data_IF_809396708779
#
_entry.id   IF_809396708779
#
_cell.length_a   1.000
_cell.length_b   1.000
_cell.length_c   1.000
_cell.angle_alpha   90.00
_cell.angle_beta   90.00
_cell.angle_gamma   90.00
#
_symmetry.space_group_name_H-M   'P 1'
#
loop_
_entity.id
_entity.type
_entity.pdbx_description
1 polymer ?
#
# COMPACT_ATOMS: atom_id res chain seq x y z
N UNK A 1 -18.93 -38.04 34.86
CA UNK A 1 -18.65 -37.15 34.68
C UNK A 1 -19.76 -35.90 33.44
N UNK A 2 -20.94 -36.05 33.21
CA UNK A 2 -21.60 -35.09 33.03
C UNK A 2 -22.44 -34.22 33.75
N UNK A 3 -22.10 -34.51 34.66
CA UNK A 3 -22.62 -32.78 35.97
C UNK A 3 -21.53 -31.72 35.83
N UNK A 4 -20.21 -32.25 35.90
CA UNK A 4 -19.20 -31.44 36.23
C UNK A 4 -19.64 -30.44 34.79
N UNK A 5 -19.42 -30.81 33.16
CA UNK A 5 -19.33 -29.41 32.70
C UNK A 5 -20.69 -29.35 32.71
N UNK A 6 -21.56 -29.90 33.22
CA UNK A 6 -23.21 -28.79 33.19
C UNK A 6 -23.32 -27.90 34.19
N UNK A 7 -22.87 -28.34 35.48
CA UNK A 7 -22.39 -27.08 36.53
C UNK A 7 -21.75 -25.92 36.09
N UNK A 8 -20.16 -26.00 35.16
CA UNK A 8 -19.75 -25.18 34.89
C UNK A 8 -20.42 -24.46 33.56
N UNK A 9 -21.03 -24.79 32.48
CA UNK A 9 -22.15 -24.38 32.05
C UNK A 9 -23.06 -23.49 32.15
N UNK A 10 -23.48 -24.16 33.37
CA UNK A 10 -24.79 -23.19 34.16
C UNK A 10 -24.27 -21.91 34.67
N UNK A 11 -23.28 -21.99 35.39
CA UNK A 11 -22.51 -21.05 36.04
C UNK A 11 -22.49 -19.75 34.76
N UNK A 12 -21.69 -20.20 33.74
CA UNK A 12 -21.04 -19.44 33.08
C UNK A 12 -22.01 -18.97 31.85
N UNK A 13 -23.79 -19.32 31.81
CA UNK A 13 -24.13 -19.15 30.97
C UNK A 13 -25.32 -18.09 31.82
N UNK A 14 -25.24 -17.83 33.25
CA UNK A 14 -25.86 -17.49 34.11
C UNK A 14 -25.14 -15.84 33.94
N UNK A 15 -23.64 -16.04 34.12
CA UNK A 15 -22.93 -15.02 34.50
C UNK A 15 -22.85 -14.26 33.17
N UNK A 16 -22.90 -14.85 31.74
CA UNK A 16 -23.35 -14.60 30.67
C UNK A 16 -24.39 -13.04 30.84
N UNK A 17 -25.43 -14.20 30.82
CA UNK A 17 -26.73 -13.46 30.68
C UNK A 17 -26.75 -11.77 31.69
N UNK A 18 -26.45 -12.18 32.77
CA UNK A 18 -26.53 -11.26 34.21
C UNK A 18 -25.78 -10.13 33.35
N UNK A 19 -24.59 -10.01 32.65
CA UNK A 19 -24.09 -8.83 32.28
C UNK A 19 -24.27 -8.85 30.42
N UNK A 20 -24.96 -9.46 30.03
CA UNK A 20 -25.57 -9.18 28.35
C UNK A 20 -26.81 -8.84 28.49
N UNK A 21 -27.81 -8.80 29.72
CA UNK A 21 -29.24 -8.27 29.56
C UNK A 21 -29.52 -6.60 30.39
N UNK A 22 -27.91 -6.36 30.90
CA UNK A 22 -28.22 -5.14 31.14
C UNK A 22 -28.15 -3.74 30.00
N UNK A 23 -28.99 -2.93 30.10
CA UNK A 23 -28.44 -1.88 28.93
C UNK A 23 -27.85 -1.35 29.03
N UNK A 24 -26.89 -1.13 29.97
CA UNK A 24 -25.82 -0.49 30.43
C UNK A 24 -24.51 -0.83 29.73
N UNK A 25 -25.07 -2.77 29.28
CA UNK A 25 -23.23 -3.15 28.85
C UNK A 25 -24.02 -2.94 27.37
N UNK A 26 -24.83 -2.87 26.76
CA UNK A 26 -24.81 -2.80 25.48
C UNK A 26 -24.44 -1.41 25.17
N UNK A 27 -25.30 -0.73 25.78
CA UNK A 27 -24.54 1.09 25.70
C UNK A 27 -22.88 0.96 25.78
N UNK A 28 -22.65 0.70 26.53
CA UNK A 28 -20.69 0.01 26.42
C UNK A 28 -20.22 -0.48 25.42
N UNK A 29 -20.76 -1.43 25.03
CA UNK A 29 -20.24 -2.33 24.10
C UNK A 29 -20.59 -1.77 22.65
N UNK A 30 -21.61 -0.64 22.16
CA UNK A 30 -21.29 0.08 20.85
C UNK A 30 -20.62 1.30 21.24
N UNK A 31 -20.87 2.25 22.72
CA UNK A 31 -19.57 3.48 22.64
C UNK A 31 -18.16 3.11 22.32
N UNK A 32 -17.79 1.86 22.49
CA UNK A 32 -16.28 1.76 21.94
C UNK A 32 -15.95 1.52 19.93
N UNK A 33 -16.80 1.37 20.01
CA UNK A 33 -16.69 0.93 18.43
C UNK A 33 -17.32 2.19 17.11
N UNK A 34 -18.47 2.93 18.30
CA UNK A 34 -19.09 4.33 17.80
C UNK A 34 -17.54 5.21 17.55
N UNK A 35 -16.67 5.28 19.28
CA UNK A 35 -15.83 6.41 19.22
C UNK A 35 -14.16 5.94 18.33
N UNK A 36 -14.56 4.97 18.02
CA UNK A 36 -13.26 4.48 17.10
C UNK A 36 -13.54 4.59 15.45
N UNK A 37 -15.24 4.70 15.19
CA UNK A 37 -15.78 5.33 13.79
C UNK A 37 -15.62 7.04 14.01
N UNK A 38 -15.69 8.02 14.80
CA UNK A 38 -15.43 8.93 15.05
C UNK A 38 -14.01 9.24 14.91
N UNK A 39 -13.43 8.55 15.76
CA UNK A 39 -11.69 9.29 15.62
C UNK A 39 -11.91 8.84 13.87
N UNK A 40 -11.93 8.16 13.34
CA UNK A 40 -11.96 6.93 12.20
C UNK A 40 -12.34 8.34 10.97
N UNK A 41 -13.46 8.66 11.01
CA UNK A 41 -14.05 10.28 10.46
C UNK A 41 -13.64 11.57 10.94
N UNK A 42 -12.91 11.62 12.12
CA UNK A 42 -12.22 12.57 12.65
C UNK A 42 -10.98 13.13 11.66
N UNK A 43 -10.45 11.72 11.30
CA UNK A 43 -9.05 11.23 11.12
C UNK A 43 -9.04 11.91 9.28
N UNK A 44 -9.83 11.03 8.80
CA UNK A 44 -10.55 10.95 7.37
C UNK A 44 -11.37 12.49 6.85
N UNK A 45 -11.72 13.35 8.04
CA UNK A 45 -12.28 14.55 7.43
C UNK A 45 -10.81 15.21 7.49
N UNK A 46 -9.94 15.12 8.56
CA UNK A 46 -8.28 15.79 8.54
C UNK A 46 -7.81 15.37 7.39
N UNK A 47 -7.97 14.53 6.38
CA UNK A 47 -7.29 14.54 5.83
C UNK A 47 -8.15 14.90 4.53
N UNK A 48 -9.26 14.76 4.18
CA UNK A 48 -10.14 15.17 3.03
C UNK A 48 -10.21 16.96 3.87
N UNK A 49 -9.85 17.48 4.65
CA UNK A 49 -9.75 19.24 5.00
C UNK A 49 -8.20 19.56 4.57
N UNK A 50 -7.15 18.97 4.82
CA UNK A 50 -6.22 19.01 4.62
C UNK A 50 -6.01 18.74 2.91
N UNK A 51 -7.00 17.84 2.22
CA UNK A 51 -7.04 18.05 0.73
C UNK A 51 -7.51 19.05 0.25
N UNK A 52 -8.52 19.52 0.78
CA UNK A 52 -10.06 21.05 0.46
C UNK A 52 -8.92 22.20 1.26
N UNK A 53 -8.49 22.30 2.30
CA UNK A 53 -7.26 23.40 2.84
C UNK A 53 -5.91 23.56 2.20
N UNK A 54 -5.60 22.74 1.07
CA UNK A 54 -4.93 22.88 -0.04
C UNK A 54 -5.24 23.81 -1.41
N UNK A 55 -5.99 24.76 -0.99
CA UNK A 55 -6.23 25.64 -1.78
C UNK A 55 -5.61 27.08 -0.99
N UNK A 56 -4.99 28.19 -2.48
CA UNK A 56 -3.52 27.62 -2.12
C UNK A 56 -2.98 29.24 -1.15
N UNK A 57 -2.85 28.86 -0.02
CA UNK A 57 -2.36 29.54 0.73
C UNK A 57 -1.80 29.64 2.46
N UNK A 58 -0.84 28.24 2.30
CA UNK A 58 -0.67 27.83 3.50
C UNK A 58 1.15 26.90 2.89
N UNK A 59 2.22 27.50 2.75
CA UNK A 59 3.46 26.44 2.20
C UNK A 59 3.29 25.13 3.14
N UNK A 60 3.40 24.79 3.10
CA UNK A 60 3.49 22.73 3.25
C UNK A 60 3.38 21.92 1.61
N UNK A 61 4.11 22.55 0.94
CA UNK A 61 4.27 21.58 -0.24
C UNK A 61 4.46 20.16 -0.04
N UNK A 62 4.00 19.33 0.19
CA UNK A 62 4.22 17.71 0.03
C UNK A 62 5.22 17.64 -0.66
N UNK A 63 6.33 17.99 -0.81
CA UNK A 63 7.23 17.54 -1.80
C UNK A 63 7.09 15.86 -2.46
N UNK A 64 7.51 15.77 -3.40
CA UNK A 64 7.95 14.18 -4.41
C UNK A 64 9.48 13.94 -4.97
N UNK A 65 10.07 15.41 -4.49
CA UNK A 65 11.35 15.41 -5.01
C UNK A 65 12.47 14.88 -3.92
N UNK A 66 13.49 14.31 -4.97
CA UNK A 66 14.83 13.83 -4.71
C UNK A 66 15.80 14.33 -5.14
N UNK A 67 16.90 14.69 -4.33
CA UNK A 67 18.28 14.49 -4.89
C UNK A 67 19.24 13.32 -5.27
N UNK A 68 20.16 13.11 -5.98
CA UNK A 68 21.15 12.48 -6.06
C UNK A 68 22.66 13.00 -6.23
N UNK A 69 23.41 12.40 -5.29
CA UNK A 69 25.30 12.85 -5.03
C UNK A 69 25.42 11.91 -5.73
N UNK A 70 26.30 11.98 -7.21
CA UNK A 70 26.77 11.25 -7.74
C UNK A 70 28.62 11.51 -8.10
N UNK A 71 28.78 10.79 -7.05
CA UNK A 71 30.24 10.69 -7.36
C UNK A 71 31.07 10.22 -8.21
N UNK A 72 30.59 9.24 -9.10
CA UNK A 72 30.63 8.27 -10.11
C UNK A 72 30.44 9.01 -11.78
N UNK A 73 29.65 10.27 -11.45
CA UNK A 73 29.46 11.35 -13.08
C UNK A 73 29.14 10.12 -13.89
N UNK A 74 28.26 9.20 -13.81
CA UNK A 74 27.46 8.39 -14.94
C UNK A 74 26.50 7.67 -14.26
N UNK A 75 26.55 6.98 -13.01
CA UNK A 75 25.93 5.73 -12.51
C UNK A 75 24.73 6.72 -12.40
N UNK A 76 24.35 8.04 -11.51
CA UNK A 76 22.99 8.92 -11.36
C UNK A 76 22.29 8.96 -12.34
N UNK A 77 23.09 9.49 -13.73
CA UNK A 77 22.37 9.72 -14.76
C UNK A 77 21.84 8.22 -15.53
N UNK A 78 22.77 7.07 -15.30
CA UNK A 78 22.21 6.19 -16.03
C UNK A 78 21.18 5.55 -15.28
N UNK A 79 20.85 5.87 -13.93
CA UNK A 79 19.84 5.25 -12.76
C UNK A 79 18.40 6.00 -13.13
N UNK A 80 18.99 7.49 -14.10
CA UNK A 80 17.62 8.43 -14.01
C UNK A 80 17.38 7.74 -15.44
N UNK A 81 17.99 7.73 -16.50
CA UNK A 81 17.66 7.01 -17.43
C UNK A 81 16.78 5.40 -17.23
N UNK A 82 17.40 4.90 -16.83
CA UNK A 82 16.61 3.41 -16.36
C UNK A 82 14.70 3.71 -15.95
N UNK A 83 14.97 4.70 -14.95
CA UNK A 83 13.64 4.98 -14.39
C UNK A 83 12.69 5.82 -15.26
N UNK A 84 13.36 6.91 -16.86
CA UNK A 84 12.41 7.41 -17.52
C UNK A 84 12.22 5.68 -18.54
N UNK A 85 12.84 5.71 -18.90
CA UNK A 85 12.73 4.71 -19.87
C UNK A 85 11.44 3.04 -19.12
N UNK A 86 12.03 2.85 -18.11
CA UNK A 86 10.62 2.30 -17.50
C UNK A 86 9.21 2.75 -17.19
N UNK A 87 9.25 3.72 -17.41
CA UNK A 87 7.52 4.69 -17.64
C UNK A 87 7.33 4.70 -18.61
N UNK A 88 8.43 4.80 -19.70
CA UNK A 88 8.10 4.86 -21.41
C UNK A 88 7.11 3.76 -21.17
N UNK A 89 8.41 2.57 -20.94
CA UNK A 89 7.39 1.11 -21.15
C UNK A 89 6.24 0.80 -20.13
N UNK A 90 6.09 1.59 -19.30
CA UNK A 90 4.50 1.52 -18.40
C UNK A 90 3.09 2.35 -19.54
N UNK A 91 3.64 3.26 -20.08
CA UNK A 91 2.74 4.16 -20.56
C UNK A 91 2.78 3.45 -22.08
N UNK A 92 3.15 2.91 -22.91
CA UNK A 92 3.16 2.21 -23.55
C UNK A 92 1.81 0.82 -23.46
N UNK A 93 2.59 0.00 -22.28
CA UNK A 93 1.46 -1.01 -22.04
C UNK A 93 0.03 -0.65 -21.61
N UNK A 94 0.29 0.62 -20.98
CA UNK A 94 -1.27 1.40 -20.24
C UNK A 94 -1.94 1.58 -21.51
N UNK A 95 -1.24 2.18 -22.78
CA UNK A 95 -2.51 2.51 -24.14
C UNK A 95 -2.62 1.14 -25.20
N UNK A 96 -1.50 0.48 -24.67
CA UNK A 96 -1.92 -1.03 -25.57
C UNK A 96 -3.44 -1.85 -24.68
N UNK A 97 -3.66 -1.32 -23.10
CA UNK A 97 -5.08 -2.02 -23.21
C UNK A 97 -5.69 -1.39 -22.97
N UNK A 98 -6.05 -0.72 -24.03
CA UNK A 98 -7.46 0.21 -24.64
C UNK A 98 -8.67 0.24 -23.26
N UNK A 99 -8.19 1.15 -21.79
CA UNK A 99 -9.08 1.56 -21.02
C UNK A 99 -9.11 3.27 -21.26
N UNK A 100 -10.06 3.49 -22.30
CA UNK A 100 -11.28 4.48 -22.41
C UNK A 100 -10.60 5.78 -22.39
N UNK A 101 -9.64 6.54 -21.13
CA UNK A 101 -9.56 7.23 -20.67
C UNK A 101 -8.09 8.10 -21.54
N UNK A 102 -7.41 7.81 -22.32
CA UNK A 102 -6.33 8.46 -22.38
C UNK A 102 -6.28 8.77 -24.01
N UNK A 103 -7.33 8.50 -24.58
CA UNK A 103 -7.94 8.75 -26.25
C UNK A 103 -8.14 10.02 -26.36
N UNK A 104 -7.88 11.09 -25.76
CA UNK A 104 -8.24 12.47 -25.73
C UNK A 104 -6.81 13.41 -26.53
N UNK A 105 -6.00 12.50 -26.31
CA UNK A 105 -4.66 13.10 -27.22
C UNK A 105 -4.59 12.07 -28.04
N UNK A 106 -3.97 12.93 -29.75
CA UNK A 106 -3.99 12.56 -30.99
C UNK A 106 -2.63 11.90 -30.95
N UNK A 107 -1.84 12.18 -30.32
CA UNK A 107 -0.60 11.78 -30.40
C UNK A 107 -0.32 10.32 -29.39
N UNK A 108 -1.30 10.16 -28.75
CA UNK A 108 -1.30 8.45 -27.57
C UNK A 108 -2.05 7.91 -28.96
N UNK A 109 -3.06 8.13 -29.79
CA UNK A 109 -3.70 7.67 -31.00
C UNK A 109 -2.86 7.30 -31.77
N UNK A 110 -1.57 8.04 -32.19
CA UNK A 110 -0.62 7.39 -33.44
C UNK A 110 0.12 6.24 -32.47
N UNK A 111 0.72 6.61 -31.27
CA UNK A 111 1.40 5.73 -30.75
C UNK A 111 0.23 4.27 -30.12
N UNK A 112 -1.10 3.99 -29.90
CA UNK A 112 -1.98 3.24 -29.71
C UNK A 112 -1.59 2.38 -31.30
N UNK A 113 -1.66 2.94 -32.60
CA UNK A 113 -1.13 2.60 -33.64
C UNK A 113 -0.08 1.62 -33.86
N UNK A 114 0.80 2.40 -33.50
CA UNK A 114 2.29 1.95 -33.83
C UNK A 114 2.72 0.58 -32.51
N UNK A 115 1.89 0.43 -31.44
CA UNK A 115 1.58 -0.67 -30.69
C UNK A 115 0.87 -2.03 -31.59
N UNK A 116 0.00 -2.00 -32.30
CA UNK A 116 -0.70 -3.03 -32.88
C UNK A 116 0.37 -3.59 -33.47
N UNK A 117 1.60 -3.01 -34.47
CA UNK A 117 2.40 -4.10 -35.09
C UNK A 117 3.44 -3.99 -34.75
N UNK A 118 3.86 -3.17 -33.55
CA UNK A 118 5.46 -3.29 -32.80
C UNK A 118 5.48 -3.80 -31.09
N UNK A 119 6.42 -4.84 -31.17
CA UNK A 119 6.28 -5.23 -29.54
C UNK A 119 6.75 -3.75 -28.55
N UNK A 120 6.68 -4.21 -27.21
CA UNK A 120 6.57 -3.36 -26.56
C UNK A 120 8.32 -2.94 -26.89
N UNK A 121 9.23 -3.42 -26.59
CA UNK A 121 10.49 -3.37 -26.24
C UNK A 121 10.90 -2.98 -27.64
N UNK A 122 10.48 -3.05 -28.53
CA UNK A 122 10.82 -2.18 -30.16
C UNK A 122 10.46 -0.77 -29.99
N UNK A 123 9.20 -0.98 -29.52
CA UNK A 123 9.06 0.71 -29.33
C UNK A 123 9.65 1.50 -28.27
N UNK A 124 10.31 0.98 -26.96
CA UNK A 124 11.03 1.56 -26.49
C UNK A 124 12.27 1.69 -26.66
N UNK A 125 12.83 1.16 -27.41
CA UNK A 125 14.10 1.31 -28.00
C UNK A 125 14.20 2.06 -29.28
N UNK A 126 12.68 2.34 -29.99
CA UNK A 126 12.70 3.55 -31.10
C UNK A 126 12.50 4.86 -30.62
N UNK A 127 11.56 4.91 -29.29
CA UNK A 127 11.43 6.54 -28.78
C UNK A 127 12.18 6.35 -27.61
N UNK A 128 12.78 5.72 -27.20
CA UNK A 128 13.67 6.04 -25.62
C UNK A 128 14.89 7.15 -26.02
N UNK A 129 15.68 6.18 -27.40
CA UNK A 129 16.67 7.35 -27.25
C UNK A 129 16.64 8.97 -27.62
N UNK A 130 15.75 9.18 -28.68
CA UNK A 130 15.39 10.94 -27.93
C UNK A 130 14.56 11.14 -26.78
N UNK A 131 13.91 10.49 -26.39
CA UNK A 131 13.53 10.82 -25.29
C UNK A 131 14.74 11.11 -23.94
N UNK A 132 15.66 10.32 -24.23
CA UNK A 132 16.76 10.52 -23.05
C UNK A 132 17.61 11.31 -23.92
N UNK A 133 17.51 12.16 -24.53
CA UNK A 133 18.36 13.41 -25.21
C UNK A 133 17.62 14.27 -24.95
N UNK A 134 16.21 14.26 -24.91
CA UNK A 134 15.28 15.80 -25.02
C UNK A 134 15.37 16.00 -23.24
N UNK A 135 15.29 14.50 -22.57
CA UNK A 135 15.19 15.05 -20.80
C UNK A 135 16.80 15.44 -20.81
N UNK A 136 17.29 15.57 -21.03
CA UNK A 136 18.67 15.52 -20.16
C UNK A 136 19.12 17.07 -21.60
N UNK A 137 18.63 17.93 -22.24
CA UNK A 137 19.25 18.99 -22.98
C UNK A 137 17.96 19.90 -22.79
N UNK A 138 16.61 19.48 -22.35
CA UNK A 138 15.53 20.35 -22.18
C UNK A 138 14.89 20.95 -23.11
N UNK A 139 15.32 20.50 -25.08
CA UNK A 139 15.09 21.51 -25.85
C UNK A 139 14.63 19.92 -27.05
N UNK A 140 13.53 20.26 -27.13
CA UNK A 140 12.46 20.17 -28.63
C UNK A 140 11.72 20.85 -28.89
N UNK A 141 12.31 22.27 -29.37
CA UNK A 141 10.92 22.70 -30.18
C UNK A 141 10.57 22.12 -31.43
N UNK A 142 9.60 22.25 -31.69
CA UNK A 142 8.94 21.03 -32.83
C UNK A 142 7.73 22.10 -33.75
N UNK A 143 7.82 22.73 -34.98
CA UNK A 143 6.73 22.81 -35.40
C UNK A 143 5.67 21.06 -36.36
N UNK A 144 4.76 21.35 -36.47
CA UNK A 144 3.79 20.33 -36.58
C UNK A 144 4.49 18.97 -37.75
N UNK A 145 5.28 19.52 -38.46
CA UNK A 145 5.90 18.73 -39.31
C UNK A 145 7.15 17.76 -38.77
N UNK A 146 7.48 17.83 -37.62
CA UNK A 146 8.47 16.62 -36.83
C UNK A 146 8.12 15.23 -37.08
N UNK A 147 9.10 14.59 -37.20
CA UNK A 147 9.08 13.20 -36.97
C UNK A 147 8.06 12.69 -35.36
N UNK A 148 7.33 11.67 -35.35
CA UNK A 148 6.64 11.32 -34.14
C UNK A 148 7.48 11.40 -32.43
N UNK A 149 8.66 10.76 -32.77
CA UNK A 149 9.60 10.58 -31.59
C UNK A 149 9.70 11.81 -30.73
N UNK A 150 10.21 12.96 -32.19
CA UNK A 150 10.49 14.06 -31.04
C UNK A 150 8.97 15.04 -30.53
N UNK A 151 7.93 14.74 -31.45
CA UNK A 151 6.25 15.61 -31.05
C UNK A 151 6.46 14.61 -29.49
N UNK A 152 6.18 13.46 -29.36
CA UNK A 152 6.13 12.51 -28.67
C UNK A 152 7.17 12.79 -27.16
N UNK A 153 8.35 13.16 -27.46
CA UNK A 153 9.34 13.57 -26.57
C UNK A 153 8.80 14.69 -25.95
N UNK A 154 8.23 16.10 -26.78
CA UNK A 154 8.05 17.20 -26.16
C UNK A 154 7.01 17.02 -25.47
N UNK A 155 5.86 16.47 -25.77
CA UNK A 155 4.63 15.76 -25.16
C UNK A 155 4.59 14.86 -24.27
N UNK A 156 5.66 14.23 -23.71
CA UNK A 156 5.97 13.85 -22.68
C UNK A 156 6.19 14.16 -21.41
N UNK A 157 7.25 15.30 -21.63
CA UNK A 157 8.01 16.43 -20.57
C UNK A 157 6.54 17.55 -20.62
N UNK A 158 5.47 17.82 -21.46
CA UNK A 158 4.30 18.63 -20.70
C UNK A 158 3.36 17.55 -20.27
N UNK A 159 3.22 16.59 -19.83
CA UNK A 159 2.03 15.10 -20.00
C UNK A 159 2.56 14.72 -18.55
N UNK A 160 4.07 14.54 -18.29
CA UNK A 160 4.20 14.11 -16.94
C UNK A 160 3.51 14.40 -15.57
N UNK A 161 3.16 15.25 -15.38
CA UNK A 161 2.26 15.45 -14.32
C UNK A 161 1.32 14.65 -14.37
N UNK A 162 0.92 14.84 -15.71
CA UNK A 162 -0.94 14.07 -16.03
C UNK A 162 -0.55 12.62 -15.46
N UNK A 163 0.65 11.87 -16.64
CA UNK A 163 0.58 10.68 -16.09
C UNK A 163 0.69 10.03 -14.95
N UNK A 164 1.30 11.07 -14.40
CA UNK A 164 1.77 10.39 -13.15
C UNK A 164 0.80 10.17 -12.17
N UNK A 165 -0.56 10.93 -12.10
CA UNK A 165 -1.87 10.92 -11.75
C UNK A 165 -2.58 9.73 -12.09
N UNK A 166 -2.13 9.10 -13.36
CA UNK A 166 -3.49 8.18 -14.05
C UNK A 166 -2.40 7.10 -14.95
N UNK A 167 -1.42 6.86 -15.09
CA UNK A 167 -0.91 5.63 -15.27
C UNK A 167 -0.01 4.64 -14.16
N UNK A 168 -1.00 3.91 -14.14
CA UNK A 168 -0.50 2.82 -13.09
C UNK A 168 1.16 2.53 -12.62
N UNK A 169 1.63 2.62 -11.70
CA UNK A 169 2.84 2.33 -11.11
C UNK A 169 4.03 3.57 -12.22
N UNK A 170 3.76 4.33 -12.95
CA UNK A 170 4.34 5.72 -13.19
C UNK A 170 5.22 6.04 -11.93
N UNK A 171 6.58 6.71 -12.50
CA UNK A 171 7.16 7.53 -11.49
C UNK A 171 6.66 8.41 -10.42
N UNK A 172 6.20 8.55 -9.25
CA UNK A 172 5.77 9.31 -8.61
C UNK A 172 6.82 10.54 -7.89
N UNK A 173 8.08 9.97 -7.99
CA UNK A 173 9.10 10.78 -7.73
C UNK A 173 10.04 11.26 -8.82
N UNK A 174 10.91 12.50 -8.46
CA UNK A 174 11.23 13.15 -9.43
C UNK A 174 12.67 13.90 -8.97
N UNK A 175 14.10 14.14 -9.95
CA UNK A 175 15.07 14.27 -9.16
C UNK A 175 15.21 15.88 -9.28
N UNK A 176 15.85 16.72 -8.43
CA UNK A 176 15.79 18.19 -8.03
C UNK A 176 16.51 18.55 -9.24
N UNK A 177 16.78 19.52 -10.48
CA UNK A 177 17.53 19.92 -11.21
C UNK A 177 19.06 19.93 -10.42
N UNK A 178 20.08 19.07 -10.48
CA UNK A 178 21.22 19.75 -9.89
C UNK A 178 21.95 21.13 -10.47
N UNK A 179 21.59 21.57 -11.31
CA UNK A 179 22.41 22.97 -11.61
C UNK A 179 21.49 24.22 -11.07
N UNK A 180 20.19 23.91 -10.50
CA UNK A 180 19.25 24.82 -9.97
C UNK A 180 19.39 25.61 -8.80
N UNK A 181 19.85 24.89 -8.02
CA UNK A 181 19.92 24.57 -6.38
C UNK A 181 21.31 24.81 -5.90
N UNK A 182 21.52 26.34 -4.78
CA UNK A 182 22.53 26.02 -4.24
C UNK A 182 22.78 25.11 -3.56
N UNK A 183 24.32 24.36 -3.36
CA UNK A 183 24.30 23.52 -3.28
C UNK A 183 24.52 22.57 -1.63
N UNK A 184 23.47 23.13 -0.86
CA UNK A 184 23.16 22.78 0.56
C UNK A 184 22.09 21.69 0.61
N UNK A 185 22.28 20.75 0.36
CA UNK A 185 21.42 19.50 0.53
C UNK A 185 20.65 19.28 1.68
N UNK A 186 21.24 19.74 2.93
CA UNK A 186 20.76 19.40 4.69
C UNK A 186 19.67 20.59 4.22
N UNK A 187 20.02 21.64 3.76
CA UNK A 187 19.13 22.86 4.20
C UNK A 187 17.72 22.36 3.56
N UNK A 188 18.20 21.75 2.21
CA UNK A 188 16.63 21.42 1.23
C UNK A 188 16.00 20.48 2.07
N UNK A 189 16.77 19.48 2.51
CA UNK A 189 16.29 18.72 3.77
C UNK A 189 15.56 19.13 4.66
N UNK A 190 16.10 20.03 5.17
CA UNK A 190 15.49 20.96 6.83
C UNK A 190 14.21 22.18 5.85
N UNK A 191 14.37 22.41 5.06
CA UNK A 191 12.73 23.02 4.63
C UNK A 191 11.78 22.71 4.05
N UNK A 192 11.78 20.98 3.47
CA UNK A 192 11.25 20.59 3.42
C UNK A 192 10.86 20.21 1.70
N UNK A 193 11.78 21.00 1.09
CA UNK A 193 11.86 21.10 -0.32
C UNK A 193 12.05 19.78 -1.05
N UNK A 194 12.95 18.58 -0.56
CA UNK A 194 13.27 17.35 -0.88
C UNK A 194 12.94 16.58 0.30
N UNK A 195 12.12 15.35 -0.43
CA UNK A 195 12.25 13.96 0.27
C UNK A 195 12.94 13.30 1.06
N UNK A 196 13.73 13.45 0.58
CA UNK A 196 15.51 12.76 1.08
C UNK A 196 16.61 13.04 -0.25
N UNK A 197 17.83 12.30 -0.11
CA UNK A 197 18.36 12.15 -1.30
C UNK A 197 19.61 11.22 -0.90
N UNK A 198 19.76 10.78 -2.07
CA UNK A 198 20.95 9.59 -2.50
C UNK A 198 22.58 9.84 -2.51
N UNK A 199 23.51 9.42 -1.72
CA UNK A 199 24.78 9.35 -2.59
C UNK A 199 25.24 8.21 -2.88
N UNK A 200 25.93 8.48 -4.04
CA UNK A 200 26.27 6.91 -4.89
C UNK A 200 27.61 7.42 -4.41
N UNK A 201 28.64 6.49 -3.87
CA UNK A 201 30.00 6.52 -3.27
C UNK A 201 30.83 6.46 -4.74
N UNK A 202 31.95 6.81 -4.59
CA UNK A 202 32.82 6.66 -6.34
C UNK A 202 33.01 5.04 -7.00
N UNK A 203 33.08 4.31 -5.62
CA UNK A 203 33.07 3.11 -5.94
C UNK A 203 32.12 1.97 -6.09
N UNK A 204 31.08 2.37 -5.88
CA UNK A 204 29.35 1.88 -5.47
C UNK A 204 29.43 0.53 -6.42
N UNK A 205 30.09 0.36 -7.58
CA UNK A 205 30.03 -0.79 -8.25
C UNK A 205 30.90 -2.18 -7.80
N UNK A 206 31.83 -1.72 -7.39
CA UNK A 206 32.27 -2.55 -6.38
C UNK A 206 32.42 -2.94 -5.01
N UNK A 207 32.08 -1.76 -4.52
CA UNK A 207 31.84 -1.86 -3.11
C UNK A 207 30.68 -2.62 -2.31
N UNK A 208 31.51 -3.06 -1.51
CA UNK A 208 30.77 -3.94 -0.72
C UNK A 208 29.75 -3.46 0.50
N UNK A 209 30.05 -1.88 1.17
CA UNK A 209 29.13 -0.72 1.31
C UNK A 209 28.35 -0.32 -0.10
N UNK A 210 27.11 0.05 0.43
CA UNK A 210 26.07 0.45 -0.46
C UNK A 210 26.15 2.04 -0.54
N UNK A 211 24.89 2.77 -1.22
CA UNK A 211 24.94 4.17 -1.14
C UNK A 211 24.33 4.25 0.09
N UNK A 212 24.21 5.50 0.29
CA UNK A 212 23.39 5.86 1.54
C UNK A 212 22.08 7.17 1.42
N UNK A 213 20.60 6.84 2.14
CA UNK A 213 19.85 7.62 1.66
C UNK A 213 19.75 8.76 3.17
N UNK A 214 19.75 9.44 2.86
CA UNK A 214 18.83 10.38 4.18
C UNK A 214 17.93 11.62 3.60
N UNK A 215 17.11 11.14 4.98
CA UNK A 215 15.76 11.80 5.40
C UNK A 215 15.80 12.34 6.53
N UNK A 216 14.79 13.41 6.16
CA UNK A 216 14.45 13.73 8.30
C UNK A 216 12.97 13.28 8.23
N UNK A 217 12.58 12.26 7.74
CA UNK A 217 11.01 11.44 6.98
C UNK A 217 10.83 9.88 7.55
N UNK A 218 10.50 9.72 8.96
CA UNK A 218 10.74 8.32 9.35
C UNK A 218 9.16 7.45 8.55
N UNK A 219 8.50 8.52 7.86
CA UNK A 219 7.13 7.76 7.26
C UNK A 219 7.91 6.46 6.17
N UNK A 220 6.28 5.74 6.11
CA UNK A 220 6.48 4.49 4.99
C UNK A 220 6.56 5.39 3.59
N UNK A 221 6.54 6.64 3.65
CA UNK A 221 6.18 7.35 1.86
C UNK A 221 8.06 7.51 1.67
N UNK A 222 9.19 7.59 2.33
CA UNK A 222 10.28 7.52 3.13
C UNK A 222 11.17 6.60 2.77
N UNK A 223 10.34 5.28 2.86
CA UNK A 223 10.51 4.05 2.93
C UNK A 223 10.45 3.45 1.30
N UNK A 224 9.21 4.33 0.89
CA UNK A 224 8.46 3.42 -0.50
C UNK A 224 9.46 4.02 -1.56
N UNK A 225 10.29 5.66 -1.36
CA UNK A 225 11.47 6.44 -2.25
C UNK A 225 12.63 5.70 -1.95
N UNK A 226 13.12 5.20 -1.22
CA UNK A 226 13.72 4.21 -0.67
C UNK A 226 14.22 3.45 -1.36
N UNK A 227 13.19 2.12 -0.99
CA UNK A 227 12.89 1.11 -2.13
C UNK A 227 12.58 1.29 -3.60
N UNK A 228 12.12 2.18 -3.98
CA UNK A 228 11.82 1.96 -5.10
C UNK A 228 13.25 2.41 -5.72
N UNK A 229 13.73 3.56 -5.53
CA UNK A 229 14.77 4.21 -6.62
C UNK A 229 16.05 2.51 -5.89
N UNK A 230 16.32 1.76 -4.90
CA UNK A 230 17.24 1.06 -4.64
C UNK A 230 16.92 -0.18 -5.96
N UNK A 231 15.66 -0.35 -6.26
CA UNK A 231 15.67 -1.37 -7.42
C UNK A 231 16.07 -0.70 -8.77
N UNK A 232 15.92 0.29 -9.44
CA UNK A 232 16.39 1.22 -10.31
C UNK A 232 18.21 0.62 -10.32
N UNK A 233 18.89 1.21 -9.05
CA UNK A 233 20.05 1.45 -8.69
C UNK A 233 20.35 -0.01 -8.68
N UNK A 234 19.87 -1.04 -7.99
CA UNK A 234 20.22 -2.42 -8.34
C UNK A 234 19.97 -2.96 -9.89
N UNK A 235 19.66 -2.44 -10.43
CA UNK A 235 18.94 -2.77 -11.92
C UNK A 235 20.35 -2.28 -12.60
N UNK A 236 20.78 -1.24 -12.68
CA UNK A 236 22.26 -0.83 -13.23
C UNK A 236 23.02 -1.54 -12.79
N UNK A 237 23.58 -1.17 -11.42
CA UNK A 237 24.45 -2.13 -10.79
C UNK A 237 24.77 -3.46 -11.07
N UNK A 238 23.61 -4.31 -11.74
CA UNK A 238 23.33 -5.69 -12.07
C UNK A 238 24.27 -5.42 -13.31
N UNK A 239 23.45 -4.69 -14.42
CA UNK A 239 23.71 -4.87 -15.74
C UNK A 239 25.53 -4.53 -15.82
N UNK A 240 26.24 -3.20 -15.09
CA UNK A 240 27.62 -2.97 -14.71
C UNK A 240 28.36 -4.55 -14.32
N UNK A 241 27.85 -4.98 -13.62
CA UNK A 241 28.54 -6.42 -12.68
C UNK A 241 28.38 -7.88 -13.67
N UNK A 242 27.51 -7.67 -14.75
CA UNK A 242 27.76 -8.85 -15.61
C UNK A 242 28.51 -8.18 -16.65
N UNK A 243 28.18 -7.26 -17.34
CA UNK A 243 28.93 -6.60 -18.19
C UNK A 243 30.81 -6.82 -17.73
N UNK A 244 30.95 -6.57 -16.80
CA UNK A 244 32.28 -6.84 -15.52
C UNK A 244 32.96 -8.25 -15.68
N UNK A 245 32.19 -9.14 -15.63
CA UNK A 245 32.14 -11.04 -15.74
C UNK A 245 32.04 -11.51 -17.05
N UNK A 246 33.28 -12.29 -17.14
CA UNK A 246 33.06 -13.18 -18.08
C UNK A 246 32.26 -13.94 -18.70
N UNK A 247 31.17 -13.80 -18.09
CA UNK A 247 29.77 -14.23 -17.88
C UNK A 247 28.89 -13.68 -19.07
N UNK A 248 28.14 -14.56 -20.04
CA UNK A 248 27.07 -13.85 -21.35
C UNK A 248 25.63 -13.23 -20.42
N UNK A 249 25.48 -12.30 -20.13
CA UNK A 249 24.75 -11.37 -20.02
C UNK A 249 22.95 -12.25 -19.89
N UNK A 250 22.51 -12.35 -21.04
CA UNK A 250 21.62 -13.29 -21.54
C UNK A 250 21.54 -14.68 -21.03
N UNK A 251 22.65 -15.20 -21.08
CA UNK A 251 22.50 -16.76 -20.00
C UNK A 251 22.85 -16.20 -18.80
N UNK A 252 22.89 -15.08 -17.83
CA UNK A 252 22.57 -14.65 -16.56
C UNK A 252 21.16 -14.65 -16.37
N UNK A 253 20.94 -13.90 -17.19
CA UNK A 253 19.30 -13.10 -17.07
C UNK A 253 18.04 -14.63 -17.03
N UNK A 254 18.59 -15.85 -17.95
CA UNK A 254 17.90 -16.74 -18.57
C UNK A 254 17.68 -17.08 -16.94
N UNK A 255 18.41 -17.61 -16.21
CA UNK A 255 19.51 -18.37 -14.94
C UNK A 255 18.47 -17.40 -13.74
N UNK A 256 18.16 -16.52 -13.80
CA UNK A 256 17.57 -15.76 -12.76
C UNK A 256 16.22 -15.53 -13.51
N UNK A 257 15.80 -15.75 -14.34
CA UNK A 257 14.03 -15.50 -14.85
C UNK A 257 13.52 -16.34 -13.72
N UNK A 258 13.02 -15.66 -12.49
CA UNK A 258 12.23 -16.53 -11.75
C UNK A 258 10.83 -17.34 -12.50
N UNK A 259 10.73 -18.83 -12.14
CA UNK A 259 9.36 -19.62 -12.96
C UNK A 259 8.38 -19.22 -12.48
N UNK A 260 7.47 -17.98 -13.28
CA UNK A 260 6.39 -17.73 -13.05
C UNK A 260 5.31 -18.95 -13.39
N UNK A 261 4.50 -20.03 -12.41
CA UNK A 261 3.21 -20.59 -12.91
C UNK A 261 2.43 -19.93 -13.17
N UNK A 262 1.91 -20.05 -14.62
CA UNK A 262 0.89 -19.21 -14.99
C UNK A 262 -0.49 -20.15 -14.86
N UNK A 263 -1.37 -19.83 -13.76
CA UNK A 263 -2.72 -20.89 -13.96
C UNK A 263 -3.29 -20.84 -15.17
N UNK A 264 -3.35 -21.95 -15.66
CA UNK A 264 -4.22 -22.13 -17.22
C UNK A 264 -5.70 -22.85 -16.37
N UNK A 265 -6.96 -22.84 -16.68
CA UNK A 265 -7.92 -23.31 -16.03
C UNK A 265 -7.74 -24.39 -17.12
N UNK A 266 -7.93 -25.48 -17.10
CA UNK A 266 -8.57 -27.01 -17.88
C UNK A 266 -10.29 -26.44 -18.75
N UNK A 267 -9.54 -26.70 -20.26
CA UNK A 267 -11.36 -26.64 -21.18
C UNK A 267 -12.03 -25.10 -21.34
N UNK A 268 -11.08 -24.28 -22.28
CA UNK A 268 -11.95 -23.14 -22.77
C UNK A 268 -12.82 -23.04 -24.09
N UNK A 269 -13.06 -25.10 -24.55
CA UNK A 269 -13.70 -25.61 -25.05
C UNK A 269 -15.00 -25.74 -24.89
N UNK A 270 -15.24 -25.55 -23.71
CA UNK A 270 -16.72 -25.63 -23.18
C UNK A 270 -17.34 -23.85 -22.46
N UNK A 271 -16.53 -23.24 -22.50
CA UNK A 271 -17.07 -21.66 -22.24
C UNK A 271 -18.18 -21.07 -23.06
N UNK A 272 -18.24 -20.91 -24.16
CA UNK A 272 -18.81 -20.64 -25.12
C UNK A 272 -19.81 -20.70 -24.90
N UNK A 273 -20.83 -22.18 -24.89
CA UNK A 273 -22.33 -22.42 -23.97
C UNK A 273 -22.90 -21.94 -23.28
N UNK A 274 -21.69 -21.98 -22.28
CA UNK A 274 -22.13 -20.95 -20.59
C UNK A 274 -22.59 -19.97 -20.50
N UNK A 275 -21.44 -19.03 -21.47
CA UNK A 275 -21.19 -17.57 -21.51
C UNK A 275 -22.77 -16.78 -22.17
N UNK A 276 -23.57 -17.49 -22.74
CA UNK A 276 -24.73 -16.66 -22.99
C UNK A 276 -25.59 -16.99 -22.27
N UNK A 277 -25.73 -17.76 -21.57
CA UNK A 277 -26.48 -17.85 -20.38
C UNK A 277 -26.61 -17.77 -19.14
N UNK A 278 -25.41 -16.76 -18.67
CA UNK A 278 -24.84 -16.02 -17.88
C UNK A 278 -24.64 -14.42 -18.43
N UNK A 279 -25.18 -13.66 -18.96
CA UNK A 279 -25.74 -12.40 -19.08
C UNK A 279 -25.91 -11.88 -17.40
N UNK A 280 -24.74 -11.59 -16.73
CA UNK A 280 -25.14 -11.03 -15.27
C UNK A 280 -24.14 -10.45 -15.01
N UNK A 281 -23.63 -9.44 -14.66
CA UNK A 281 -22.62 -8.36 -14.64
C UNK A 281 -21.48 -9.21 -13.59
N UNK A 282 -20.42 -9.73 -13.84
CA UNK A 282 -19.30 -10.08 -12.85
C UNK A 282 -17.77 -9.10 -13.27
N UNK A 283 -17.87 -8.52 -14.24
CA UNK A 283 -16.19 -7.97 -14.15
C UNK A 283 -16.86 -6.32 -13.31
N UNK A 284 -17.86 -6.12 -12.48
CA UNK A 284 -17.78 -4.91 -11.61
C UNK A 284 -17.56 -5.21 -10.33
N UNK A 285 -17.36 -6.44 -9.94
CA UNK A 285 -17.07 -7.17 -8.73
C UNK A 285 -15.41 -7.27 -8.53
N UNK A 286 -14.86 -7.43 -9.53
CA UNK A 286 -13.18 -7.44 -9.13
C UNK A 286 -12.36 -6.54 -9.28
N UNK A 287 -13.11 -5.09 -9.52
CA UNK A 287 -12.08 -4.12 -9.51
C UNK A 287 -12.50 -3.25 -8.10
N UNK A 288 -13.34 -3.87 -7.41
CA UNK A 288 -13.75 -3.39 -5.78
C UNK A 288 -13.34 -4.02 -4.87
N UNK A 289 -12.66 -5.57 -5.11
CA UNK A 289 -12.15 -6.25 -4.13
C UNK A 289 -10.62 -5.72 -4.20
N UNK A 290 -9.74 -5.37 -4.78
CA UNK A 290 -8.64 -5.20 -5.02
C UNK A 290 -7.89 -3.85 -3.95
N UNK A 291 -9.17 -2.91 -3.95
CA UNK A 291 -9.38 -1.46 -3.49
C UNK A 291 -9.53 -1.86 -1.79
N UNK A 292 -10.63 -2.06 -1.83
CA UNK A 292 -10.83 -2.85 -0.63
C UNK A 292 -10.16 -3.64 0.66
N UNK A 293 -9.53 -4.47 -0.17
CA UNK A 293 -8.10 -5.55 0.28
C UNK A 293 -7.31 -4.43 0.42
N UNK A 294 -7.06 -3.57 -0.18
CA UNK A 294 -5.58 -3.13 0.36
C UNK A 294 -5.68 -1.89 1.35
N UNK A 295 -7.25 -1.34 1.23
CA UNK A 295 -7.08 -0.59 2.27
C UNK A 295 -7.79 -0.99 3.79
N UNK A 296 -8.56 -2.39 3.61
CA UNK A 296 -9.05 -3.18 4.86
C UNK A 296 -7.36 -3.72 5.46
N UNK A 297 -6.59 -4.22 4.36
CA UNK A 297 -5.21 -4.28 4.98
C UNK A 297 -4.06 -3.61 5.93
N UNK A 298 -4.78 -2.05 5.44
CA UNK A 298 -3.45 -1.08 6.16
C UNK A 298 -4.38 -1.02 7.80
N UNK A 299 -5.81 -1.11 7.69
CA UNK A 299 -5.77 -0.79 9.18
C UNK A 299 -6.37 -1.83 10.29
N UNK A 300 -6.59 -3.35 9.65
CA UNK A 300 -6.47 -4.80 10.15
C UNK A 300 -5.66 -4.42 11.20
N UNK A 301 -4.46 -4.30 11.31
CA UNK A 301 -3.54 -4.16 12.66
C UNK A 301 -4.10 -3.18 13.92
N UNK A 302 -4.16 -2.44 13.17
CA UNK A 302 -4.95 -0.84 14.24
C UNK A 302 -5.92 -1.70 14.91
N UNK A 303 -6.96 -1.58 14.20
CA UNK A 303 -7.99 -2.06 14.81
C UNK A 303 -8.30 -4.05 15.44
N UNK A 304 -6.96 -4.37 15.16
CA UNK A 304 -6.89 -5.60 16.05
C UNK A 304 -6.04 -5.46 17.45
N UNK A 305 -5.60 -4.42 17.02
CA UNK A 305 -4.92 -3.97 18.73
C UNK A 305 -5.72 -2.95 19.33
N UNK A 306 -6.56 -2.29 19.37
CA UNK A 306 -7.87 -1.56 19.96
C UNK A 306 -8.66 -2.65 20.30
N UNK A 307 -8.74 -3.92 19.29
CA UNK A 307 -10.05 -5.22 19.96
C UNK A 307 -9.11 -5.81 21.08
N UNK A 308 -8.00 -6.30 21.03
CA UNK A 308 -7.90 -6.94 22.22
C UNK A 308 -7.18 -6.10 23.47
N UNK A 309 -6.85 -4.66 23.31
CA UNK A 309 -6.80 -3.16 24.32
C UNK A 309 -7.68 -3.71 25.10
N UNK A 310 -9.16 -3.04 24.42
CA UNK A 310 -10.46 -3.24 25.03
C UNK A 310 -11.07 -4.62 26.00
N UNK A 311 -10.97 -5.81 25.46
CA UNK A 311 -10.46 -7.33 25.63
C UNK A 311 -10.04 -7.28 27.24
N UNK A 312 -8.87 -6.70 26.99
CA UNK A 312 -8.37 -6.79 28.37
C UNK A 312 -8.51 -5.90 29.27
N UNK A 313 -8.83 -4.62 28.88
CA UNK A 313 -9.22 -3.68 30.12
C UNK A 313 -10.80 -3.72 30.56
N UNK A 314 -11.75 -3.96 29.52
CA UNK A 314 -12.95 -4.36 30.23
C UNK A 314 -13.09 -6.19 30.97
N UNK A 315 -12.23 -7.37 30.16
CA UNK A 315 -12.22 -8.33 31.47
C UNK A 315 -11.75 -8.04 32.77
N UNK A 316 -10.36 -7.19 32.62
CA UNK A 316 -9.65 -7.00 33.95
C UNK A 316 -10.51 -6.72 35.11
N UNK A 317 -11.59 -5.62 34.84
CA UNK A 317 -12.39 -4.78 35.15
C UNK A 317 -14.15 -5.94 35.92
N UNK A 318 -13.79 -6.54 35.12
CA UNK A 318 -15.14 -7.35 35.34
C UNK A 318 -14.71 -8.73 36.16
N UNK A 319 -13.95 -9.56 36.30
CA UNK A 319 -12.97 -9.97 37.11
C UNK A 319 -12.96 -9.50 38.14
N UNK A 320 -12.28 -8.38 38.53
CA UNK A 320 -12.07 -7.80 39.72
C UNK A 320 -13.45 -7.43 40.28
N UNK A 321 -14.22 -6.77 39.77
CA UNK A 321 -15.63 -6.59 40.29
C UNK A 321 -16.75 -7.89 40.71
N UNK A 322 -15.99 -8.86 39.90
CA UNK A 322 -16.88 -9.81 40.46
C UNK A 322 -16.17 -10.81 41.33
N UNK A 323 -14.85 -10.88 41.73
CA UNK A 323 -14.47 -11.54 42.58
C UNK A 323 -14.59 -10.49 43.91
N UNK A 324 -14.68 -9.54 44.10
CA UNK A 324 -15.55 -8.26 45.26
C UNK A 324 -16.85 -8.49 45.43
N UNK A 325 -17.65 -9.36 44.51
CA UNK A 325 -18.98 -8.92 45.06
C UNK A 325 -18.74 -10.49 45.08
N UNK A 326 -18.36 -11.65 44.78
CA UNK A 326 -18.78 -12.93 45.85
C UNK A 326 -18.04 -12.77 46.72
N UNK A 327 -17.10 -12.00 47.41
CA UNK A 327 -16.49 -11.72 48.72
C UNK A 327 -17.33 -11.01 49.09
N UNK A 328 -18.19 -10.01 49.14
CA UNK A 328 -18.49 -9.17 49.80
C UNK A 328 -20.12 -9.96 49.83
N UNK A 329 -20.91 -10.36 49.13
CA UNK A 329 -22.28 -11.45 49.42
C UNK A 329 -22.15 -12.57 50.15
N UNK A 330 -23.35 -13.02 50.72
CA UNK A 330 -23.38 -14.62 51.48
C UNK A 330 -23.94 -15.42 50.35
N UNK A 331 -24.00 -14.94 48.58
CA UNK A 331 -23.74 -15.52 47.63
C UNK A 331 -22.81 -16.88 47.17
N UNK A 332 -21.82 -16.40 47.99
CA UNK A 332 -20.67 -17.36 48.18
C UNK A 332 -21.03 -18.63 48.20
N UNK A 333 -21.49 -18.18 49.83
CA UNK A 333 -22.05 -19.69 51.08
C UNK A 333 -22.99 -20.25 50.57
N UNK A 334 -24.26 -19.82 49.79
CA UNK A 334 -24.89 -20.59 49.16
C UNK A 334 -24.69 -21.23 48.21
N UNK A 335 -24.25 -20.68 47.27
CA UNK A 335 -23.76 -21.54 45.65
C UNK A 335 -22.40 -22.47 46.31
N UNK A 336 -21.50 -22.33 46.99
CA UNK A 336 -20.42 -23.69 47.40
C UNK A 336 -21.36 -24.72 48.38
N UNK A 337 -22.32 -24.22 48.78
CA UNK A 337 -22.99 -25.72 49.44
C UNK A 337 -23.44 -26.69 48.24
N UNK A 338 -23.52 -26.23 47.63
CA UNK A 338 -24.14 -26.59 45.97
C UNK A 338 -22.98 -27.37 44.75
N UNK A 339 -21.86 -27.12 44.69
CA UNK A 339 -20.87 -27.03 44.08
C UNK A 339 -19.32 -26.22 45.01
N UNK A 340 -18.42 -27.28 44.31
CA UNK A 340 -16.87 -26.96 44.48
C UNK A 340 -16.60 -25.93 43.79
N UNK A 341 -15.68 -25.25 44.71
CA UNK A 341 -14.69 -23.95 44.31
C UNK A 341 -13.83 -23.48 42.74
N UNK A 342 -13.44 -24.88 42.49
CA UNK A 342 -13.03 -24.83 41.38
C UNK A 342 -13.89 -24.69 40.04
N UNK A 343 -15.13 -25.53 40.16
CA UNK A 343 -16.29 -25.65 39.29
C UNK A 343 -17.01 -23.70 39.15
N UNK A 344 -16.97 -23.27 40.35
CA UNK A 344 -17.58 -21.93 40.44
C UNK A 344 -16.11 -21.20 39.26
N UNK A 345 -15.12 -20.83 40.02
CA UNK A 345 -13.84 -20.29 39.32
C UNK A 345 -13.93 -20.42 37.58
N UNK A 346 -13.67 -21.63 36.87
CA UNK A 346 -13.56 -22.41 35.96
C UNK A 346 -15.07 -21.57 35.08
N UNK A 347 -16.26 -21.69 36.09
CA UNK A 347 -17.79 -21.48 35.28
C UNK A 347 -17.62 -19.94 34.87
N UNK A 348 -17.18 -18.79 36.08
CA UNK A 348 -17.37 -17.83 35.81
C UNK A 348 -15.79 -17.26 34.94
N UNK A 349 -14.82 -17.74 34.91
CA UNK A 349 -13.73 -17.57 33.87
C UNK A 349 -14.33 -18.07 32.24
N UNK A 350 -15.32 -18.70 32.09
CA UNK A 350 -15.62 -19.22 30.89
C UNK A 350 -16.97 -18.10 30.52
N UNK A 351 -17.82 -17.71 31.29
CA UNK A 351 -18.33 -16.44 31.72
C UNK A 351 -17.75 -15.35 31.46
N UNK A 352 -16.93 -14.65 31.66
CA UNK A 352 -16.35 -13.74 31.44
C UNK A 352 -15.92 -13.72 29.86
N UNK A 353 -15.14 -14.96 29.70
CA UNK A 353 -14.71 -14.93 27.99
C UNK A 353 -15.71 -15.05 26.94
N UNK A 354 -16.93 -15.70 27.46
CA UNK A 354 -17.86 -15.56 25.94
C UNK A 354 -18.21 -14.08 26.50
N UNK A 355 -18.21 -13.47 27.21
CA UNK A 355 -18.92 -11.97 27.12
C UNK A 355 -18.01 -11.35 26.24
N UNK A 356 -16.47 -11.42 26.62
CA UNK A 356 -15.72 -10.65 25.64
C UNK A 356 -15.73 -11.06 24.24
N UNK A 357 -16.13 -12.84 24.30
CA UNK A 357 -16.21 -13.00 22.65
C UNK A 357 -17.33 -12.46 21.91
N UNK A 358 -18.62 -11.97 22.59
CA UNK A 358 -19.84 -11.36 22.27
C UNK A 358 -19.20 -9.69 21.99
N UNK A 359 -18.50 -8.87 22.42
CA UNK A 359 -17.71 -7.98 22.27
C UNK A 359 -17.48 -7.60 21.20
N UNK A 360 -16.21 -8.89 21.31
CA UNK A 360 -15.92 -8.37 19.69
C UNK A 360 -16.35 -9.25 19.03
N UNK A 361 -17.03 -10.07 18.56
CA UNK A 361 -18.13 -9.99 17.07
C UNK A 361 -18.69 -9.29 17.20
N UNK A 362 -19.65 -8.78 17.68
CA UNK A 362 -20.21 -7.20 17.64
C UNK A 362 -19.11 -6.08 16.66
N UNK A 363 -18.40 -6.19 17.56
CA UNK A 363 -16.75 -4.78 16.75
C UNK A 363 -16.40 -5.34 15.41
N UNK A 364 -16.14 -6.64 15.14
CA UNK A 364 -15.65 -7.08 13.74
C UNK A 364 -17.17 -6.79 13.15
N UNK A 365 -18.31 -7.51 13.41
CA UNK A 365 -18.99 -7.06 11.89
C UNK A 365 -19.56 -4.98 11.97
N UNK A 366 -19.02 -4.66 13.32
CA UNK A 366 -19.21 -3.30 12.85
C UNK A 366 -18.41 -2.65 12.22
N UNK A 367 -16.99 -3.08 12.25
CA UNK A 367 -15.91 -2.96 11.27
C UNK A 367 -16.10 -3.40 10.28
N UNK A 368 -16.88 -4.43 9.98
CA UNK A 368 -16.87 -5.16 8.59
C UNK A 368 -18.17 -4.66 7.82
N UNK A 369 -18.61 -3.60 8.50
CA UNK A 369 -19.86 -2.97 7.81
C UNK A 369 -18.95 -1.52 7.07
N UNK A 370 -18.13 -0.93 8.04
CA UNK A 370 -17.55 0.42 7.12
C UNK A 370 -16.58 0.04 6.30
N UNK A 371 -15.62 -1.08 6.31
CA UNK A 371 -14.92 -1.15 4.96
C UNK A 371 -16.10 -2.32 4.15
#
# INVERSE_FOLDING_TARGET
MISYFHAIWLIAKRDWLEAASTKLFWVGVLLGPILVMILFVISMLATTISIFESTPFAEDEVSNQYAVIDHTNSLGQEIADAILLSDLQKTIRYVQNRENDLYNFEILTELAELTENHEVEELVDMIGDTLLVSARTGLVSLDDSAPFVDRFSFWWEAMTPFLREHVTGFSQYWETDPNEVTTDWDVLLSTGQIDGYFVIPSDFIDAEEGGKFFTLDDSYRALTLQNWYTQFASEVLRKHRFDASDIDFETARRLMRPSRFERSTPNEQTSDTVASLLTSPVDTIEHINESVIEEIAQYAPVGYQYILWFMVLIGSAMILAGTVEEKSTRIAELILSSTTASQLMDGKLIGVALVLLTIASVWICMLGVLF
#
